data_IF_121951823696
#
_entry.id   IF_121951823696
#
_cell.length_a   1.000
_cell.length_b   1.000
_cell.length_c   1.000
_cell.angle_alpha   90.00
_cell.angle_beta   90.00
_cell.angle_gamma   90.00
#
_symmetry.space_group_name_H-M   'P 1'
#
loop_
_entity.id
_entity.type
_entity.pdbx_description
1 polymer ?
#
# COMPACT_ATOMS: atom_id res chain seq x y z
N UNK A 1 -42.60 -35.91 53.01
CA UNK A 1 -41.61 -35.14 53.49
C UNK A 1 -40.07 -34.79 52.73
N UNK A 2 -39.68 -35.95 52.15
CA UNK A 2 -38.62 -35.78 50.87
C UNK A 2 -38.46 -35.21 50.34
N UNK A 3 -40.06 -35.52 49.20
CA UNK A 3 -40.40 -35.47 48.21
C UNK A 3 -40.29 -33.31 47.70
N UNK A 4 -40.73 -32.53 49.02
CA UNK A 4 -40.58 -31.53 49.04
C UNK A 4 -39.19 -30.66 49.27
N UNK A 5 -38.41 -31.25 50.00
CA UNK A 5 -36.93 -30.46 49.58
C UNK A 5 -36.06 -30.98 48.10
N UNK A 6 -36.70 -32.03 47.73
CA UNK A 6 -35.91 -32.23 46.11
C UNK A 6 -36.80 -31.49 45.14
N UNK A 7 -37.79 -31.19 45.59
CA UNK A 7 -38.28 -30.38 44.13
C UNK A 7 -38.02 -28.36 44.66
N UNK A 8 -37.47 -27.91 46.22
CA UNK A 8 -36.93 -26.75 46.77
C UNK A 8 -35.41 -27.36 45.86
N UNK A 9 -34.48 -27.89 46.24
CA UNK A 9 -33.38 -28.18 45.44
C UNK A 9 -33.26 -27.82 43.93
N UNK A 10 -33.95 -28.73 43.30
CA UNK A 10 -34.55 -28.48 42.06
C UNK A 10 -34.83 -27.36 41.36
N UNK A 11 -35.70 -26.36 42.05
CA UNK A 11 -36.01 -24.84 41.99
C UNK A 11 -35.21 -24.12 42.22
N UNK A 12 -34.12 -24.14 42.94
CA UNK A 12 -32.89 -23.13 43.50
C UNK A 12 -32.03 -23.45 42.55
N UNK A 13 -32.00 -24.79 41.80
CA UNK A 13 -30.71 -25.00 40.92
C UNK A 13 -31.83 -24.56 39.65
N UNK A 14 -32.17 -25.01 39.55
CA UNK A 14 -32.91 -24.20 38.30
C UNK A 14 -33.28 -22.27 38.09
N UNK A 15 -33.04 -21.69 39.11
CA UNK A 15 -33.06 -20.50 39.41
C UNK A 15 -31.94 -19.68 38.88
N UNK A 16 -30.58 -20.75 39.78
CA UNK A 16 -28.94 -20.47 39.62
C UNK A 16 -28.82 -20.73 38.14
N UNK A 17 -29.08 -21.74 37.14
CA UNK A 17 -29.06 -21.78 36.09
C UNK A 17 -29.30 -21.13 35.31
N UNK A 18 -31.24 -20.32 35.28
CA UNK A 18 -31.51 -19.34 34.80
C UNK A 18 -30.60 -17.62 35.07
N UNK A 19 -30.30 -17.44 36.05
CA UNK A 19 -29.02 -16.48 36.18
C UNK A 19 -27.57 -16.41 35.76
N UNK A 20 -27.41 -17.73 35.58
CA UNK A 20 -26.27 -18.34 34.67
C UNK A 20 -26.62 -17.77 33.45
N UNK A 21 -27.91 -17.65 32.64
CA UNK A 21 -27.93 -17.38 31.18
C UNK A 21 -28.49 -15.76 31.43
N UNK A 22 -28.93 -15.25 32.78
CA UNK A 22 -29.01 -13.49 32.57
C UNK A 22 -28.12 -12.62 32.87
N UNK A 23 -26.74 -13.35 33.27
CA UNK A 23 -25.40 -13.09 33.74
C UNK A 23 -24.91 -12.81 32.30
N UNK A 24 -25.38 -13.18 31.57
CA UNK A 24 -24.66 -13.23 30.20
C UNK A 24 -25.46 -12.03 29.19
N UNK A 25 -26.64 -11.64 30.03
CA UNK A 25 -27.67 -10.60 29.19
C UNK A 25 -27.23 -9.50 29.68
N UNK A 26 -26.76 -9.40 31.18
CA UNK A 26 -25.98 -7.60 31.34
C UNK A 26 -24.84 -7.47 30.63
N UNK A 27 -24.06 -8.18 30.29
CA UNK A 27 -22.79 -8.44 29.31
C UNK A 27 -22.74 -8.50 27.92
N UNK A 28 -24.10 -8.12 27.37
CA UNK A 28 -24.34 -8.42 26.15
C UNK A 28 -24.03 -7.31 25.14
N UNK A 29 -24.24 -6.14 25.49
CA UNK A 29 -24.25 -4.66 24.61
C UNK A 29 -22.44 -3.98 24.30
N UNK A 30 -22.08 -4.05 25.63
CA UNK A 30 -20.24 -4.44 25.40
C UNK A 30 -19.16 -5.54 24.49
N UNK A 31 -20.03 -6.37 25.39
CA UNK A 31 -19.06 -7.42 24.24
C UNK A 31 -19.41 -7.48 22.94
N UNK A 32 -20.61 -7.77 22.65
CA UNK A 32 -21.53 -7.13 20.97
C UNK A 32 -20.43 -6.10 20.51
N UNK A 33 -20.53 -4.84 20.68
CA UNK A 33 -19.55 -4.11 20.33
C UNK A 33 -18.43 -4.45 20.28
N UNK A 34 -17.62 -5.01 21.03
CA UNK A 34 -16.40 -5.23 21.52
C UNK A 34 -15.99 -6.17 19.87
N UNK A 35 -16.87 -7.36 20.10
CA UNK A 35 -16.77 -8.26 18.95
C UNK A 35 -17.30 -7.59 17.02
N UNK A 36 -18.14 -6.65 17.34
CA UNK A 36 -18.40 -5.98 15.90
C UNK A 36 -17.14 -5.22 15.65
N UNK A 37 -16.44 -4.66 16.85
CA UNK A 37 -15.09 -3.54 16.49
C UNK A 37 -14.12 -4.37 15.94
N UNK A 38 -13.90 -6.10 16.70
CA UNK A 38 -12.82 -6.47 16.41
C UNK A 38 -12.50 -7.03 15.04
N UNK A 39 -14.05 -7.10 14.55
CA UNK A 39 -14.78 -8.01 13.05
C UNK A 39 -14.08 -6.38 12.02
N UNK A 40 -14.55 -5.46 12.06
CA UNK A 40 -14.31 -4.24 11.57
C UNK A 40 -12.75 -4.15 11.42
N UNK A 41 -11.85 -3.99 12.31
CA UNK A 41 -10.57 -3.81 12.65
C UNK A 41 -9.71 -4.82 11.94
N UNK A 42 -9.94 -5.86 12.11
CA UNK A 42 -9.71 -7.49 11.07
C UNK A 42 -10.08 -7.43 9.64
N UNK A 43 -10.94 -6.89 9.36
CA UNK A 43 -11.69 -6.89 8.02
C UNK A 43 -10.95 -5.84 7.30
N UNK A 44 -11.05 -4.67 7.90
CA UNK A 44 -10.25 -3.33 7.45
C UNK A 44 -8.50 -3.37 7.35
N UNK A 45 -8.11 -3.86 7.90
CA UNK A 45 -6.73 -4.14 7.83
C UNK A 45 -6.64 -5.82 6.72
N UNK A 46 -7.29 -6.18 6.53
CA UNK A 46 -7.35 -7.16 5.67
C UNK A 46 -7.59 -6.70 4.37
N UNK A 47 -8.89 -6.10 3.99
CA UNK A 47 -9.06 -5.54 3.26
C UNK A 47 -7.98 -4.46 2.54
N UNK A 48 -8.01 -3.46 3.24
CA UNK A 48 -7.08 -2.90 3.12
C UNK A 48 -5.53 -2.94 2.34
N UNK A 49 -4.81 -3.96 2.98
CA UNK A 49 -3.86 -5.08 2.44
C UNK A 49 -3.97 -5.56 0.97
N UNK A 50 -5.45 -5.97 0.84
CA UNK A 50 -5.53 -6.73 -0.02
C UNK A 50 -6.09 -5.33 -1.62
N UNK A 51 -6.74 -4.31 -0.99
CA UNK A 51 -6.82 -3.82 -2.06
C UNK A 51 -5.44 -2.78 -2.25
N UNK A 52 -4.75 -2.61 -1.56
CA UNK A 52 -3.67 -1.58 -1.57
C UNK A 52 -2.38 -2.18 -2.27
N UNK A 53 -2.26 -3.67 -2.02
CA UNK A 53 -1.19 -4.35 -2.91
C UNK A 53 -1.04 -3.93 -4.22
N UNK A 54 -0.52 -3.14 -4.23
CA UNK A 54 0.05 -2.10 -5.48
C UNK A 54 0.35 -3.57 -6.09
N UNK A 55 -0.43 -4.30 -7.49
CA UNK A 55 0.42 -5.44 -8.22
C UNK A 55 1.58 -5.05 -8.99
N UNK A 56 2.48 -5.39 -8.42
CA UNK A 56 3.81 -5.49 -9.44
C UNK A 56 3.43 -6.26 -10.56
N UNK A 57 2.95 -5.48 -11.51
CA UNK A 57 2.41 -5.90 -12.76
C UNK A 57 3.77 -6.27 -13.43
N UNK A 58 3.49 -7.40 -14.44
CA UNK A 58 4.09 -7.88 -15.37
C UNK A 58 5.46 -6.94 -15.29
N UNK A 59 6.58 -7.46 -15.18
CA UNK A 59 7.81 -6.49 -15.08
C UNK A 59 7.32 -5.58 -16.30
N UNK A 60 7.98 -4.28 -16.34
CA UNK A 60 7.90 -3.19 -17.55
C UNK A 60 8.87 -3.55 -18.24
N UNK A 61 8.40 -4.62 -19.66
CA UNK A 61 9.38 -4.81 -20.16
C UNK A 61 10.00 -3.41 -20.95
N UNK A 62 11.03 -2.79 -20.67
CA UNK A 62 11.48 -1.23 -20.60
C UNK A 62 12.35 -1.44 -22.29
N UNK A 63 11.43 -1.07 -23.25
CA UNK A 63 11.97 -0.96 -24.71
C UNK A 63 13.66 -0.66 -24.99
N UNK A 64 14.14 -1.81 -25.18
CA UNK A 64 15.65 -1.50 -25.09
C UNK A 64 16.34 -0.74 -26.62
N UNK A 65 15.20 -1.46 -27.47
CA UNK A 65 15.68 -1.27 -29.02
C UNK A 65 15.60 0.94 -29.30
N UNK A 66 14.15 1.07 -28.35
CA UNK A 66 14.05 2.37 -28.16
C UNK A 66 15.47 3.33 -27.52
N UNK A 67 15.69 3.00 -26.67
CA UNK A 67 16.96 3.40 -25.83
C UNK A 67 18.13 3.80 -26.85
N UNK A 68 18.55 2.51 -27.29
CA UNK A 68 19.46 2.20 -27.99
C UNK A 68 19.36 2.94 -29.06
N UNK A 69 17.78 2.97 -30.01
CA UNK A 69 17.86 4.38 -30.84
C UNK A 69 18.02 5.58 -30.59
N UNK A 70 17.77 5.92 -29.61
CA UNK A 70 18.17 6.90 -28.93
C UNK A 70 19.20 7.84 -28.39
N UNK A 71 20.14 6.43 -28.35
CA UNK A 71 21.74 6.86 -27.51
C UNK A 71 21.36 7.00 -26.32
N UNK A 72 20.46 6.69 -25.48
CA UNK A 72 20.05 6.97 -24.02
C UNK A 72 20.96 6.11 -23.30
N UNK A 73 22.06 6.60 -22.66
CA UNK A 73 22.81 5.82 -21.24
C UNK A 73 22.30 5.13 -21.01
N UNK A 74 23.04 4.09 -19.90
CA UNK A 74 22.35 3.44 -18.25
C UNK A 74 22.24 4.86 -17.48
N UNK A 75 23.21 6.12 -17.26
CA UNK A 75 23.01 7.22 -16.40
C UNK A 75 21.81 8.21 -16.80
N UNK A 76 22.14 8.54 -17.82
CA UNK A 76 20.74 9.18 -18.35
C UNK A 76 18.89 8.89 -18.51
N UNK A 77 19.33 7.22 -18.29
CA UNK A 77 17.75 6.25 -17.69
C UNK A 77 17.81 6.24 -16.43
N UNK A 78 18.47 6.09 -15.19
CA UNK A 78 19.07 6.41 -14.20
C UNK A 78 17.91 7.65 -14.05
N UNK A 79 18.66 8.55 -14.35
CA UNK A 79 18.12 9.94 -14.50
C UNK A 79 16.65 10.36 -14.03
N UNK A 80 16.40 9.62 -15.55
CA UNK A 80 14.97 9.71 -16.59
C UNK A 80 14.14 9.11 -15.12
N UNK A 81 14.59 8.26 -14.93
CA UNK A 81 13.34 7.08 -13.52
C UNK A 81 13.54 7.96 -12.37
N UNK A 82 14.68 8.85 -12.03
CA UNK A 82 14.05 9.46 -10.84
C UNK A 82 13.40 10.58 -10.89
N UNK A 83 13.41 11.25 -12.41
CA UNK A 83 12.58 12.53 -12.24
C UNK A 83 11.04 12.20 -12.84
N UNK A 84 10.62 11.18 -13.17
CA UNK A 84 9.12 10.41 -13.33
C UNK A 84 9.11 9.81 -11.70
N UNK A 85 9.60 9.77 -10.92
CA UNK A 85 9.45 9.35 -9.21
C UNK A 85 9.30 10.42 -8.57
N UNK A 86 9.38 11.86 -9.02
CA UNK A 86 9.02 13.29 -8.83
C UNK A 86 10.70 13.80 -7.81
N UNK A 87 11.39 13.45 -7.91
CA UNK A 87 12.81 13.62 -7.33
C UNK A 87 13.55 15.02 -7.87
N UNK A 88 13.98 15.70 -6.90
CA UNK A 88 14.67 17.08 -7.22
C UNK A 88 15.82 17.02 -7.55
N UNK A 89 16.76 17.42 -8.50
CA UNK A 89 17.57 17.21 -8.89
C UNK A 89 19.21 17.49 -7.75
N UNK A 90 18.80 17.80 -6.74
CA UNK A 90 19.50 17.62 -5.34
C UNK A 90 19.73 16.28 -4.59
N UNK A 91 18.51 15.98 -4.86
CA UNK A 91 18.22 14.23 -4.62
C UNK A 91 18.91 13.34 -5.46
N UNK A 92 18.33 13.14 -6.63
CA UNK A 92 19.35 12.76 -7.65
C UNK A 92 20.99 12.90 -7.31
N UNK A 93 21.12 14.04 -7.14
CA UNK A 93 22.79 14.31 -7.18
C UNK A 93 23.23 13.42 -6.39
N UNK A 94 22.41 13.64 -5.25
CA UNK A 94 22.91 12.10 -3.73
C UNK A 94 22.48 10.72 -3.85
N UNK A 95 21.39 10.16 -4.89
CA UNK A 95 21.68 8.99 -4.85
C UNK A 95 22.51 8.64 -5.82
N UNK A 96 22.76 9.13 -6.84
CA UNK A 96 24.09 9.16 -7.63
C UNK A 96 25.00 9.18 -7.46
N UNK A 97 25.27 9.94 -6.29
CA UNK A 97 26.90 10.34 -5.66
C UNK A 97 27.73 11.10 -6.96
N UNK A 98 26.93 11.85 -7.11
CA UNK A 98 27.32 13.24 -8.40
C UNK A 98 26.85 14.88 -8.06
N UNK A 99 27.53 15.44 -8.40
CA UNK A 99 27.13 16.93 -8.09
C UNK A 99 25.83 17.16 -8.91
N UNK A 100 25.22 18.36 -8.53
CA UNK A 100 23.77 18.29 -9.12
C UNK A 100 23.86 19.67 -10.69
N UNK A 101 25.62 19.94 -10.51
CA UNK A 101 25.53 20.41 -11.96
C UNK A 101 25.53 19.40 -13.05
N UNK A 102 26.25 18.15 -12.35
CA UNK A 102 26.35 16.80 -13.54
C UNK A 102 24.76 16.41 -13.94
N UNK A 103 23.62 16.84 -12.40
CA UNK A 103 22.78 16.30 -12.95
C UNK A 103 22.48 16.69 -14.38
N UNK A 104 22.56 18.37 -13.90
CA UNK A 104 21.64 19.27 -15.18
C UNK A 104 22.12 19.00 -16.11
N UNK A 105 23.61 18.94 -16.52
CA UNK A 105 23.82 18.22 -17.89
C UNK A 105 23.78 16.93 -18.89
N UNK A 106 23.57 16.19 -17.36
CA UNK A 106 22.69 14.64 -18.19
C UNK A 106 21.16 14.92 -18.24
N UNK A 107 20.56 16.13 -17.88
CA UNK A 107 19.31 16.14 -17.77
C UNK A 107 18.94 16.97 -19.32
N UNK A 108 19.58 18.26 -19.67
CA UNK A 108 19.73 18.46 -20.78
C UNK A 108 20.75 17.76 -21.79
N UNK A 109 21.32 16.88 -21.72
CA UNK A 109 21.80 15.97 -22.99
C UNK A 109 20.37 14.87 -23.23
N UNK A 110 19.95 14.61 -22.37
CA UNK A 110 18.09 13.52 -21.89
C UNK A 110 17.43 14.26 -22.89
N UNK A 111 17.02 15.48 -22.32
CA UNK A 111 16.33 16.60 -23.21
C UNK A 111 16.34 16.80 -24.74
N UNK A 112 17.61 17.21 -24.86
CA UNK A 112 17.67 16.35 -26.38
C UNK A 112 18.14 15.29 -27.59
N UNK A 113 18.38 14.09 -26.39
CA UNK A 113 18.27 13.28 -27.30
C UNK A 113 16.76 12.77 -27.37
N UNK A 114 15.72 13.13 -26.19
CA UNK A 114 14.01 12.98 -26.62
C UNK A 114 13.32 14.17 -27.43
N UNK A 115 14.17 15.36 -27.60
CA UNK A 115 13.67 16.04 -28.54
C UNK A 115 12.35 16.91 -27.64
N UNK A 116 12.86 17.26 -26.21
CA UNK A 116 11.79 17.69 -25.70
C UNK A 116 12.85 19.22 -24.80
N UNK A 117 11.55 20.19 -24.01
CA UNK A 117 11.89 21.43 -23.79
C UNK A 117 11.57 21.61 -22.12
N UNK A 118 10.80 20.00 -21.75
CA UNK A 118 10.62 20.54 -19.82
C UNK A 118 10.39 19.02 -19.73
N UNK A 119 10.82 18.64 -18.27
CA UNK A 119 10.73 17.45 -17.25
C UNK A 119 9.31 17.08 -17.82
N UNK A 120 8.18 17.55 -17.60
CA UNK A 120 7.06 16.93 -17.74
C UNK A 120 6.72 16.13 -19.37
N UNK A 121 7.66 16.79 -20.09
CA UNK A 121 7.53 16.33 -21.65
C UNK A 121 8.21 15.19 -21.90
N UNK A 122 9.43 15.27 -20.85
CA UNK A 122 10.36 14.07 -21.13
C UNK A 122 10.04 12.79 -20.48
N UNK A 123 9.39 13.25 -19.39
CA UNK A 123 8.79 11.97 -18.68
C UNK A 123 7.24 11.15 -19.99
N UNK A 124 6.36 12.20 -20.64
CA UNK A 124 5.50 11.80 -20.79
C UNK A 124 5.75 10.99 -21.85
N UNK A 125 6.91 11.75 -23.04
CA UNK A 125 7.48 11.05 -23.93
C UNK A 125 8.02 9.52 -24.13
N UNK A 126 9.33 9.43 -22.66
CA UNK A 126 9.35 8.45 -22.43
C UNK A 126 8.28 7.39 -21.87
N UNK A 127 7.21 7.41 -21.31
CA UNK A 127 6.03 6.76 -21.14
C UNK A 127 5.48 5.87 -22.84
N UNK A 128 5.64 7.25 -23.66
CA UNK A 128 4.70 7.35 -24.72
C UNK A 128 5.85 6.16 -25.72
N UNK A 129 7.12 6.09 -25.56
CA UNK A 129 8.31 4.76 -26.40
C UNK A 129 8.83 3.87 -25.18
N UNK A 130 7.49 3.66 -23.79
CA UNK A 130 7.99 2.46 -23.21
C UNK A 130 9.21 2.33 -22.76
N UNK A 131 9.76 3.84 -22.04
CA UNK A 131 11.15 3.46 -21.75
C UNK A 131 10.52 3.71 -20.52
N UNK A 132 9.46 3.86 -19.58
CA UNK A 132 9.02 4.48 -18.12
C UNK A 132 7.99 4.02 -18.54
N UNK A 133 7.37 3.49 -17.07
CA UNK A 133 6.10 3.00 -16.69
C UNK A 133 5.28 3.82 -16.34
#
# INVERSE_FOLDING_TARGET
>A
MIFYGLALAAGAFLLEWLDYKHAVREWSTEFYVGMIALLFVTLGIWLGNRLTAKPRGPGFERNVAAIKALGISARETEVLEMLAAGHANKVIARRLDISPNTVKTHVARLFEKLEVASRTQAIRKAQQLDILP
#
